data_IF_228283349546
#
_entry.id   IF_228283349546
#
_cell.length_a   1.000
_cell.length_b   1.000
_cell.length_c   1.000
_cell.angle_alpha   90.00
_cell.angle_beta   90.00
_cell.angle_gamma   90.00
#
_symmetry.space_group_name_H-M   'P 1'
#
loop_
_entity.id
_entity.type
_entity.pdbx_description
1 polymer ?
#
# COMPACT_ATOMS: atom_id res chain seq x y z
N UNK A 1 -12.60 -27.54 29.09
CA UNK A 1 -13.48 -26.15 28.84
C UNK A 1 -12.52 -25.32 28.40
N UNK A 2 -13.53 -24.43 27.82
CA UNK A 2 -13.53 -23.34 27.22
C UNK A 2 -12.51 -22.70 25.70
N UNK A 3 -13.06 -23.38 24.96
CA UNK A 3 -12.12 -22.37 23.51
C UNK A 3 -12.83 -21.34 23.32
N UNK A 4 -11.37 -20.52 23.70
CA UNK A 4 -10.94 -19.19 23.33
C UNK A 4 -11.45 -19.17 21.98
N UNK A 5 -12.11 -17.52 21.57
CA UNK A 5 -11.73 -17.25 19.85
C UNK A 5 -10.56 -16.44 20.14
N UNK A 6 -9.08 -17.07 18.97
CA UNK A 6 -8.30 -15.91 19.23
C UNK A 6 -8.53 -15.04 17.69
N UNK A 7 -9.79 -14.08 17.73
CA UNK A 7 -10.35 -12.56 17.05
C UNK A 7 -8.64 -12.34 17.00
N UNK A 8 -8.08 -11.87 16.16
CA UNK A 8 -6.88 -11.36 16.72
C UNK A 8 -5.95 -11.05 14.79
N UNK A 9 -6.62 -10.75 13.60
CA UNK A 9 -5.66 -10.32 12.50
C UNK A 9 -6.48 -9.22 11.85
N UNK A 10 -8.15 -9.21 11.86
CA UNK A 10 -8.32 -8.38 11.05
C UNK A 10 -8.75 -6.77 10.81
N UNK A 11 -7.99 -6.04 11.60
CA UNK A 11 -7.49 -4.26 10.80
C UNK A 11 -6.23 -4.52 10.16
N UNK A 12 -5.05 -5.34 10.66
CA UNK A 12 -3.60 -4.72 10.08
C UNK A 12 -3.41 -4.91 8.76
N UNK A 13 -4.26 -6.54 8.55
CA UNK A 13 -3.79 -7.04 7.25
C UNK A 13 -4.74 -6.33 6.15
N UNK A 14 -6.10 -5.65 6.41
CA UNK A 14 -6.70 -5.11 5.27
C UNK A 14 -6.26 -3.56 4.95
N UNK A 15 -5.96 -2.63 6.60
CA UNK A 15 -5.39 -1.52 5.86
C UNK A 15 -4.19 -1.43 5.49
N UNK A 16 -3.16 -2.25 5.53
CA UNK A 16 -2.24 -2.08 4.81
C UNK A 16 -2.19 -2.61 3.02
N UNK A 17 -3.39 -3.85 2.88
CA UNK A 17 -3.44 -3.98 1.27
C UNK A 17 -4.59 -2.34 0.74
N UNK A 18 -5.31 -1.33 1.58
CA UNK A 18 -6.28 -0.78 0.84
C UNK A 18 -5.17 0.83 1.05
N UNK A 19 -4.17 0.48 1.81
CA UNK A 19 -2.72 1.79 1.79
C UNK A 19 -2.38 1.45 0.14
N UNK A 20 -2.16 0.04 -0.35
CA UNK A 20 -1.41 0.22 -1.59
C UNK A 20 -2.37 -0.22 -2.74
N UNK A 21 -3.51 -0.21 -2.25
CA UNK A 21 -4.27 -0.20 -3.42
C UNK A 21 -4.56 1.45 -3.96
N UNK A 22 -5.40 2.49 -3.18
CA UNK A 22 -5.30 3.83 -2.90
C UNK A 22 -3.89 3.90 -3.81
N UNK A 23 -2.77 4.14 -3.49
CA UNK A 23 -1.30 4.74 -3.74
C UNK A 23 -1.29 4.33 -5.31
N UNK A 24 -1.27 2.87 -5.24
CA UNK A 24 -1.67 2.17 -6.85
C UNK A 24 -2.23 2.89 -8.02
N UNK A 25 -3.39 2.78 -7.41
CA UNK A 25 -4.56 4.07 -8.21
C UNK A 25 -4.35 5.26 -8.17
N UNK A 26 -3.68 5.98 -7.71
CA UNK A 26 -3.37 7.26 -7.40
C UNK A 26 -2.09 7.43 -8.56
N UNK A 27 -0.71 6.56 -8.44
CA UNK A 27 0.55 6.43 -9.01
C UNK A 27 0.22 6.41 -10.61
N UNK A 28 -1.22 5.67 -10.82
CA UNK A 28 -1.53 4.94 -12.30
C UNK A 28 -2.27 6.34 -12.94
N UNK A 29 -2.74 7.18 -12.04
CA UNK A 29 -3.61 8.24 -12.72
C UNK A 29 -2.25 9.41 -12.71
N UNK A 30 -1.45 9.46 -12.47
CA UNK A 30 -0.14 10.32 -11.61
C UNK A 30 1.28 10.16 -12.28
N UNK A 31 1.09 9.28 -12.85
CA UNK A 31 2.83 8.29 -13.02
C UNK A 31 3.91 9.37 -14.29
N UNK A 32 2.76 10.17 -15.04
CA UNK A 32 3.69 11.22 -15.59
C UNK A 32 4.24 12.59 -14.99
N UNK A 33 3.32 13.01 -13.71
CA UNK A 33 3.58 14.27 -13.15
C UNK A 33 4.19 13.78 -11.76
N UNK A 34 4.50 12.52 -11.44
CA UNK A 34 5.41 11.96 -10.06
C UNK A 34 6.48 12.33 -9.89
N UNK A 35 6.60 13.12 -8.40
CA UNK A 35 8.27 13.97 -8.34
C UNK A 35 8.90 12.43 -8.30
N UNK A 36 10.47 12.37 -8.48
CA UNK A 36 11.11 11.44 -8.51
C UNK A 36 12.77 11.81 -7.22
N UNK A 37 12.54 11.07 -6.63
CA UNK A 37 12.97 9.15 -6.64
C UNK A 37 11.69 9.27 -6.16
N UNK A 38 10.80 7.85 -7.25
CA UNK A 38 9.08 7.90 -7.24
C UNK A 38 9.09 7.17 -5.32
N UNK A 39 9.91 5.69 -5.02
CA UNK A 39 10.17 5.44 -3.96
C UNK A 39 9.87 6.51 -3.16
N UNK A 40 10.70 7.43 -2.74
CA UNK A 40 10.62 8.12 -1.83
C UNK A 40 9.23 9.01 -1.48
N UNK A 41 8.36 9.38 -2.53
CA UNK A 41 7.74 10.30 -3.13
C UNK A 41 6.49 9.94 -2.23
N UNK A 42 6.12 8.46 -3.14
CA UNK A 42 5.05 7.42 -2.48
C UNK A 42 5.17 7.46 -1.01
N UNK A 43 6.33 7.53 -0.53
CA UNK A 43 6.21 6.76 1.14
C UNK A 43 6.24 8.31 2.34
N UNK A 44 6.59 9.13 1.43
CA UNK A 44 6.27 10.99 1.87
C UNK A 44 4.93 11.19 1.95
N UNK A 45 4.51 10.70 0.73
CA UNK A 45 2.88 11.12 0.36
C UNK A 45 1.47 9.87 0.82
N UNK A 46 1.81 8.93 1.00
CA UNK A 46 0.90 7.87 1.92
C UNK A 46 1.41 6.72 3.35
N UNK A 47 3.03 7.41 3.75
CA UNK A 47 3.18 7.07 5.05
C UNK A 47 3.75 5.85 4.71
N UNK A 48 3.85 5.37 3.08
CA UNK A 48 4.22 3.91 3.18
C UNK A 48 5.75 3.49 3.58
N UNK A 49 6.20 2.05 3.91
CA UNK A 49 7.40 1.59 4.00
C UNK A 49 7.92 1.05 2.35
N UNK A 50 8.93 1.40 2.69
CA UNK A 50 9.88 0.71 1.19
C UNK A 50 9.54 -0.22 0.47
N UNK A 51 8.85 -1.57 1.12
CA UNK A 51 8.44 -2.89 0.92
C UNK A 51 6.58 -2.74 0.35
N UNK A 52 5.81 -1.51 0.62
CA UNK A 52 4.94 -1.10 0.16
C UNK A 52 5.02 -0.50 -0.83
N UNK A 53 5.64 0.58 -1.05
CA UNK A 53 6.25 1.26 -2.32
C UNK A 53 6.68 0.65 -3.54
N UNK A 54 6.81 -0.24 -3.16
CA UNK A 54 7.49 -1.31 -4.27
C UNK A 54 6.38 -2.46 -4.27
N UNK A 55 5.42 -2.52 -3.74
CA UNK A 55 3.94 -3.61 -4.28
C UNK A 55 2.97 -2.89 -4.71
N UNK A 56 3.26 -0.93 -4.44
CA UNK A 56 2.61 0.06 -4.99
C UNK A 56 2.60 -0.10 -6.76
N UNK A 57 4.19 0.30 -7.05
CA UNK A 57 4.37 -0.36 -8.04
C UNK A 57 4.23 -1.09 -9.14
N UNK A 58 4.13 -2.50 -8.18
CA UNK A 58 3.96 -3.38 -8.97
C UNK A 58 2.60 -3.99 -9.24
N UNK A 59 1.82 -3.22 -8.15
CA UNK A 59 -0.15 -3.54 -8.56
C UNK A 59 -0.09 -2.74 -9.49
N UNK A 60 0.10 -1.31 -10.08
CA UNK A 60 0.13 -0.23 -11.04
C UNK A 60 0.86 -0.75 -11.92
N UNK A 61 1.47 -1.55 -12.37
CA UNK A 61 1.65 -2.60 -13.55
C UNK A 61 1.51 -3.28 -13.87
N UNK A 62 0.00 -4.01 -13.23
CA UNK A 62 -0.62 -5.28 -13.21
C UNK A 62 -1.81 -5.09 -13.93
N UNK A 63 -2.55 -3.95 -13.48
CA UNK A 63 -3.72 -3.47 -14.43
C UNK A 63 -3.56 -2.29 -15.43
#
# INVERSE_FOLDING_TARGET
>A
MSNLPVGGTTGLCHQSTAAIDIAAAWYRANAATCEHPVIPALRSRFGLTPLQAIAVLREAARA
#
